data_IF_502754169462
#
_entry.id   IF_502754169462
#
_cell.length_a   1.000
_cell.length_b   1.000
_cell.length_c   1.000
_cell.angle_alpha   90.00
_cell.angle_beta   90.00
_cell.angle_gamma   90.00
#
_symmetry.space_group_name_H-M   'P 1'
#
loop_
_entity.id
_entity.type
_entity.pdbx_description
1 polymer ?
#
# COMPACT_ATOMS: atom_id res chain seq x y z
N UNK A 1 8.24 -8.93 12.96
CA UNK A 1 7.25 -8.28 14.30
C UNK A 1 6.37 -7.28 13.21
N UNK A 2 5.32 -6.93 13.49
CA UNK A 2 4.07 -5.91 13.01
C UNK A 2 5.21 -4.59 12.24
N UNK A 3 6.13 -3.96 12.95
CA UNK A 3 6.75 -3.37 12.16
C UNK A 3 7.85 -3.58 11.38
N UNK A 4 8.01 -4.82 11.03
CA UNK A 4 8.90 -5.37 10.19
C UNK A 4 8.37 -5.35 8.96
N UNK A 5 6.73 -5.91 9.34
CA UNK A 5 5.84 -6.08 7.92
C UNK A 5 5.32 -4.98 7.42
N UNK A 6 5.15 -3.48 8.12
CA UNK A 6 4.72 -2.50 7.97
C UNK A 6 6.44 -2.06 6.68
N UNK A 7 7.16 -2.02 7.38
CA UNK A 7 9.03 -1.50 6.89
C UNK A 7 8.64 -2.18 5.22
N UNK A 8 8.53 -3.56 5.17
CA UNK A 8 8.53 -4.24 4.16
C UNK A 8 7.69 -3.81 2.83
N UNK A 9 6.60 -3.70 3.28
CA UNK A 9 4.99 -2.98 2.82
C UNK A 9 5.54 -1.77 2.40
N UNK A 10 6.10 -0.60 3.02
CA UNK A 10 6.51 0.75 2.35
C UNK A 10 7.71 0.44 1.89
N UNK A 11 8.45 -0.47 1.33
CA UNK A 11 9.84 -1.08 0.46
C UNK A 11 9.37 -1.16 -0.84
N UNK A 12 8.12 -1.90 -0.66
CA UNK A 12 7.08 -2.50 -1.73
C UNK A 12 6.82 -1.49 -2.79
N UNK A 13 5.91 0.00 -1.92
CA UNK A 13 5.15 0.84 -2.07
C UNK A 13 6.43 1.46 -2.68
N UNK A 14 7.56 2.04 -2.32
CA UNK A 14 8.87 3.04 -3.21
C UNK A 14 9.53 2.09 -4.23
N UNK A 15 9.83 1.13 -4.20
CA UNK A 15 10.03 -0.05 -5.16
C UNK A 15 8.57 0.52 -6.71
N UNK A 16 7.75 0.48 -6.22
CA UNK A 16 6.65 1.21 -7.70
C UNK A 16 7.25 2.27 -8.57
N UNK A 17 7.95 2.85 -7.98
CA UNK A 17 8.34 4.47 -8.69
C UNK A 17 7.35 4.90 -8.97
N UNK A 18 6.22 4.50 -8.71
CA UNK A 18 4.88 5.47 -8.83
C UNK A 18 4.30 6.42 -7.56
N UNK A 19 4.47 7.91 -8.29
CA UNK A 19 3.62 8.85 -6.83
C UNK A 19 2.25 8.89 -6.62
N UNK A 20 1.85 9.08 -5.47
CA UNK A 20 0.84 9.22 -5.00
C UNK A 20 0.65 7.93 -3.70
N UNK A 21 -0.28 7.82 -3.51
CA UNK A 21 -0.94 7.05 -2.57
C UNK A 21 -0.98 5.41 -2.98
N UNK A 22 0.11 4.84 -2.47
CA UNK A 22 0.16 2.90 -2.25
C UNK A 22 -0.67 2.43 -1.39
N UNK A 23 -1.68 1.58 -2.04
CA UNK A 23 -2.09 0.58 -0.94
C UNK A 23 -1.43 -0.54 -1.41
N UNK A 24 -0.73 -1.68 -0.42
CA UNK A 24 -0.67 -2.44 -0.10
C UNK A 24 -0.73 -3.33 0.67
N UNK A 25 -1.25 -4.82 0.69
CA UNK A 25 -1.94 -5.97 1.17
C UNK A 25 -0.94 -6.60 1.84
N UNK A 26 -1.11 -6.67 3.40
CA UNK A 26 -0.03 -7.18 4.04
C UNK A 26 0.47 -7.97 4.10
N UNK A 27 -0.69 -9.34 3.75
CA UNK A 27 -0.38 -10.68 3.87
C UNK A 27 0.55 -11.68 2.62
N UNK A 28 0.47 -10.61 1.26
CA UNK A 28 1.74 -10.65 0.58
C UNK A 28 2.35 -9.64 -0.07
N UNK A 29 2.45 -8.44 0.29
CA UNK A 29 3.18 -7.38 0.03
C UNK A 29 2.57 -7.31 -1.55
N UNK A 30 1.34 -7.47 -1.72
CA UNK A 30 1.32 -6.80 -3.16
C UNK A 30 0.44 -5.70 -3.30
N UNK A 31 0.80 -4.54 -4.23
CA UNK A 31 0.33 -3.42 -4.56
C UNK A 31 -1.08 -3.22 -4.91
N UNK A 32 -2.14 -3.64 -4.71
CA UNK A 32 -3.39 -3.20 -4.77
C UNK A 32 -3.89 -1.80 -6.04
N UNK A 33 -3.04 -0.93 -5.76
CA UNK A 33 -2.92 -0.05 -7.03
C UNK A 33 -1.93 1.27 -6.10
N UNK A 34 -1.86 2.69 -7.19
CA UNK A 34 -1.58 3.29 -6.71
C UNK A 34 -2.28 4.72 -6.84
N UNK A 35 -2.84 5.66 -6.05
CA UNK A 35 -3.99 6.20 -6.44
C UNK A 35 -3.53 7.99 -6.13
N UNK A 36 -4.23 8.93 -6.90
CA UNK A 36 -4.02 10.34 -6.42
C UNK A 36 -4.50 10.82 -5.23
N UNK A 37 -5.29 10.21 -4.90
CA UNK A 37 -5.89 10.59 -3.14
C UNK A 37 -5.81 8.93 -2.30
N UNK A 38 -6.37 9.39 -0.78
CA UNK A 38 -6.27 8.28 0.01
C UNK A 38 -7.64 7.73 -0.38
N UNK A 39 -8.46 8.55 -0.38
CA UNK A 39 -10.08 8.38 -0.37
C UNK A 39 -10.35 7.00 -1.59
N UNK A 40 -9.51 6.99 -3.28
CA UNK A 40 -9.52 6.36 -4.07
C UNK A 40 -8.89 5.35 -3.58
N UNK A 41 -7.80 4.75 -2.98
CA UNK A 41 -6.76 4.06 -2.56
C UNK A 41 -7.98 3.03 -1.62
N UNK A 42 -8.69 3.69 -0.38
CA UNK A 42 -9.57 3.11 0.08
C UNK A 42 -10.86 2.23 -0.30
N UNK A 43 -11.33 3.02 -1.40
CA UNK A 43 -12.11 2.32 -2.06
C UNK A 43 -11.94 1.26 -3.00
N UNK A 44 -10.68 1.22 -3.29
CA UNK A 44 -10.59 0.37 -3.93
C UNK A 44 -9.79 -1.32 -3.15
N UNK A 45 -9.81 -1.22 -1.96
CA UNK A 45 -9.92 -2.82 -0.83
C UNK A 45 -10.90 -3.08 -1.58
N UNK A 46 -11.05 -4.23 -1.97
CA UNK A 46 -11.80 -5.37 -2.49
C UNK A 46 -12.35 -6.85 -2.07
N UNK A 47 -11.16 -6.90 -1.23
CA UNK A 47 -11.09 -7.70 -0.61
C UNK A 47 -10.80 -7.91 1.45
N UNK A 48 -11.46 -8.89 2.25
CA UNK A 48 -11.21 -8.20 3.38
C UNK A 48 -9.84 -8.73 3.84
N UNK A 49 -8.78 -7.87 5.04
CA UNK A 49 -7.44 -7.95 4.64
C UNK A 49 -7.29 -6.39 5.72
N UNK A 50 -5.89 -6.59 5.90
CA UNK A 50 -4.69 -6.00 6.53
C UNK A 50 -4.36 -4.93 5.49
N UNK A 51 -4.31 -3.42 5.76
CA UNK A 51 -3.91 -2.82 4.06
C UNK A 51 -2.68 -1.70 4.99
N UNK A 52 -1.66 -1.14 4.13
CA UNK A 52 -0.77 -0.18 4.54
C UNK A 52 -1.45 1.04 2.88
N UNK A 53 -2.12 1.52 3.63
CA UNK A 53 -1.77 3.07 2.75
C UNK A 53 -0.12 4.03 3.00
N UNK A 54 0.21 4.44 2.21
CA UNK A 54 1.56 5.06 2.25
C UNK A 54 1.45 5.69 1.31
N UNK A 55 2.35 7.11 1.80
CA UNK A 55 2.71 8.28 0.78
C UNK A 55 3.90 7.62 -0.03
N UNK A 56 3.89 7.48 -1.61
CA UNK A 56 5.29 7.41 -2.33
C UNK A 56 5.10 8.79 -2.79
N UNK A 57 6.37 9.54 -2.49
CA UNK A 57 6.99 11.23 -3.10
C UNK A 57 7.75 10.80 -4.68
#
# INVERSE_FOLDING_TARGET
MLEELIERAEEAARRSGRRGWALVRLSDLAIVGVFQTPAEARKAAKEPGLYLLTEVG
#
